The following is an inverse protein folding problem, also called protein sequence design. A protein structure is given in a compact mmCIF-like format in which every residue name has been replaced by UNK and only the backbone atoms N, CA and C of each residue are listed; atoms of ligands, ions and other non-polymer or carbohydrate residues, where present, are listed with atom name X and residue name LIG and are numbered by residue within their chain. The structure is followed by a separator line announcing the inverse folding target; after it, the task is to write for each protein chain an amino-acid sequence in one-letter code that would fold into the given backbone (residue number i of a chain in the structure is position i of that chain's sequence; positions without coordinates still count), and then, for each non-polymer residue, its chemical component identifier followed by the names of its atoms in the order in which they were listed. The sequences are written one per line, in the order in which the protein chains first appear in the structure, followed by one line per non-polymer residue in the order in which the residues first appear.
data_IF_138075121265
#
_entry.id   IF_138075121265
#
_cell.length_a   1.000
_cell.length_b   1.000
_cell.length_c   1.000
_cell.angle_alpha   90.00
_cell.angle_beta   90.00
_cell.angle_gamma   90.00
#
_symmetry.space_group_name_H-M   'P 1'
#
loop_
_entity.id
_entity.type
_entity.pdbx_description
1 polymer ?
#
# COMPACT_ATOMS: atom_id res chain seq x y z
N UNK A 1 3.78 4.82 13.41
CA UNK A 1 5.22 4.78 12.71
C UNK A 1 6.24 4.69 13.63
N UNK A 2 7.55 3.78 13.52
CA UNK A 2 8.94 4.26 14.48
C UNK A 2 9.47 5.49 14.11
N UNK A 3 9.85 5.90 15.55
CA UNK A 3 10.64 7.18 15.60
C UNK A 3 11.92 7.18 14.40
N UNK A 4 12.65 5.89 14.63
CA UNK A 4 13.72 5.77 13.56
C UNK A 4 13.58 5.64 12.15
N UNK A 5 12.10 5.03 11.87
CA UNK A 5 11.98 5.21 10.37
C UNK A 5 11.58 5.91 10.14
N UNK A 6 10.82 7.12 10.63
CA UNK A 6 10.58 8.52 10.36
C UNK A 6 11.58 9.25 10.29
N UNK A 7 12.68 9.26 10.94
CA UNK A 7 14.06 10.39 10.61
C UNK A 7 14.72 9.96 9.25
N UNK A 8 14.41 8.87 9.08
CA UNK A 8 15.29 8.02 7.69
C UNK A 8 14.31 8.71 6.52
N UNK A 9 13.20 8.74 6.92
CA UNK A 9 12.70 8.92 6.09
C UNK A 9 12.41 10.64 5.20
N UNK A 10 12.26 11.10 6.61
CA UNK A 10 12.70 12.93 6.50
C UNK A 10 14.14 12.88 5.75
N UNK A 11 14.82 12.22 6.16
CA UNK A 11 16.27 12.59 5.70
C UNK A 11 16.46 11.75 4.22
N UNK A 12 15.64 11.05 3.53
CA UNK A 12 15.83 10.37 2.74
C UNK A 12 14.94 11.36 1.54
N UNK A 13 13.80 11.90 1.77
CA UNK A 13 12.88 12.76 0.74
C UNK A 13 13.81 14.27 0.52
N UNK A 14 14.59 14.94 2.11
CA UNK A 14 14.76 16.40 2.23
C UNK A 14 16.34 17.00 2.44
N UNK A 15 16.92 15.33 2.49
CA UNK A 15 18.46 15.43 2.75
C UNK A 15 18.52 16.28 4.36
N UNK A 16 17.67 16.79 4.97
CA UNK A 16 17.64 17.22 6.36
C UNK A 16 18.00 15.96 7.02
N UNK A 17 18.85 16.31 8.06
CA UNK A 17 19.05 15.42 9.37
C UNK A 17 18.41 16.30 10.55
N UNK A 18 16.97 15.46 11.01
CA UNK A 18 16.59 16.13 12.24
C UNK A 18 16.84 14.95 13.33
N UNK A 19 16.94 15.72 14.63
CA UNK A 19 17.15 14.89 15.62
C UNK A 19 15.29 14.80 16.34
N UNK A 20 15.19 14.33 17.45
CA UNK A 20 14.63 13.58 17.81
C UNK A 20 13.34 15.21 18.82
N UNK A 21 14.60 15.95 19.27
CA UNK A 21 13.92 17.20 20.10
C UNK A 21 13.53 18.19 18.89
N UNK A 22 13.89 18.07 17.93
CA UNK A 22 13.85 19.53 16.26
C UNK A 22 12.45 19.55 16.68
N UNK A 23 11.92 20.39 16.34
CA UNK A 23 10.26 20.34 16.27
C UNK A 23 10.22 20.30 14.86
N UNK A 24 10.86 20.44 13.79
CA UNK A 24 10.59 19.80 12.84
C UNK A 24 9.65 18.67 12.81
N UNK A 25 11.03 17.78 13.65
CA UNK A 25 10.32 16.22 13.61
C UNK A 25 9.04 15.90 14.62
N UNK A 26 8.68 16.84 15.52
CA UNK A 26 7.22 16.87 16.21
C UNK A 26 6.16 16.99 14.98
N UNK A 27 6.36 17.94 14.15
CA UNK A 27 5.30 18.29 12.96
C UNK A 27 5.41 17.33 12.19
N UNK A 28 6.42 16.65 11.49
CA UNK A 28 6.52 15.64 10.75
C UNK A 28 5.58 14.00 11.37
N UNK A 29 5.97 14.13 12.86
CA UNK A 29 5.44 12.87 13.55
C UNK A 29 3.99 12.91 13.96
N UNK A 30 3.40 14.41 14.15
CA UNK A 30 2.39 14.28 13.98
C UNK A 30 1.16 14.69 12.92
N UNK A 31 2.08 14.91 11.62
CA UNK A 31 0.97 14.92 10.15
C UNK A 31 0.92 13.65 9.84
N UNK A 32 2.09 12.79 9.92
CA UNK A 32 2.10 11.01 9.76
C UNK A 32 1.16 10.39 10.78
N UNK A 33 0.86 10.93 12.02
CA UNK A 33 -0.17 10.06 13.04
C UNK A 33 -1.97 10.80 12.22
N UNK A 34 -1.97 12.26 12.15
CA UNK A 34 -3.15 12.53 11.24
C UNK A 34 -3.91 11.95 10.32
N UNK A 35 -2.39 11.97 9.29
CA UNK A 35 -2.55 11.55 8.06
C UNK A 35 -2.98 9.65 7.83
N UNK A 36 -2.37 9.08 8.56
CA UNK A 36 -2.45 7.50 9.10
C UNK A 36 -3.85 7.18 9.53
N UNK A 37 -3.85 7.96 10.51
CA UNK A 37 -5.78 7.93 11.20
C UNK A 37 -6.82 8.87 9.80
N UNK A 38 -6.70 9.30 9.20
CA UNK A 38 -6.94 10.04 7.82
C UNK A 38 -7.03 8.84 6.86
N UNK A 39 -6.46 8.00 6.49
CA UNK A 39 -6.32 7.14 5.42
C UNK A 39 -7.25 5.93 6.20
N UNK A 40 -6.91 5.65 7.29
CA UNK A 40 -7.75 4.51 7.76
C UNK A 40 -9.33 4.78 7.81
N UNK A 41 -9.69 5.76 8.11
CA UNK A 41 -11.22 5.86 8.00
C UNK A 41 -11.64 6.21 6.90
N UNK A 42 -10.98 6.63 5.78
CA UNK A 42 -11.22 6.61 4.21
C UNK A 42 -10.83 5.16 3.73
N UNK A 43 -10.16 4.15 4.18
CA UNK A 43 -9.89 2.94 3.26
C UNK A 43 -11.30 2.24 4.55
N UNK A 44 -11.23 2.31 5.21
CA UNK A 44 -12.82 1.85 5.90
C UNK A 44 -14.08 2.01 5.27
N UNK A 45 -14.13 3.25 4.98
CA UNK A 45 -15.18 3.59 4.14
C UNK A 45 -15.25 3.13 2.76
N UNK A 46 -14.57 3.22 2.02
CA UNK A 46 -13.88 2.26 0.67
C UNK A 46 -14.92 1.14 0.96
N UNK A 47 -13.83 -0.04 2.21
CA UNK A 47 -14.60 -1.41 1.99
C UNK A 47 -15.73 -1.48 2.24
N UNK A 48 -16.72 -0.79 3.27
CA UNK A 48 -18.39 -0.55 3.48
C UNK A 48 -18.85 -0.55 2.26
N UNK A 49 -17.94 0.44 1.62
CA UNK A 49 -18.44 1.11 -0.12
C UNK A 49 -18.71 0.01 -0.93
N UNK A 50 -17.79 -0.57 -0.98
CA UNK A 50 -17.37 -2.17 -1.72
C UNK A 50 -18.25 -3.28 -1.16
N UNK A 51 -18.51 -3.21 -0.25
CA UNK A 51 -19.24 -4.72 0.75
C UNK A 51 -20.77 -4.07 -0.34
N UNK A 52 -20.99 -3.00 0.39
CA UNK A 52 -22.69 -2.81 -0.41
C UNK A 52 -23.00 -2.84 -1.55
N UNK A 53 -21.89 -2.28 -2.70
CA UNK A 53 -21.80 -2.55 -3.56
C UNK A 53 -22.13 -4.16 -4.45
N UNK A 54 -21.11 -4.62 -3.82
CA UNK A 54 -20.75 -6.24 -4.43
C UNK A 54 -22.25 -7.00 -3.66
N UNK A 55 -22.98 -6.60 -2.57
CA UNK A 55 -23.88 -7.13 -2.27
C UNK A 55 -25.44 -7.24 -3.05
N UNK A 56 -25.36 -5.92 -3.48
CA UNK A 56 -26.36 -5.44 -4.39
C UNK A 56 -25.89 -5.81 -5.84
N UNK A 57 -24.72 -6.17 -6.68
CA UNK A 57 -24.37 -6.65 -7.52
C UNK A 57 -24.83 -8.26 -7.41
N UNK A 58 -25.13 -8.60 -6.39
CA UNK A 58 -25.61 -10.26 -6.06
C UNK A 58 -23.78 -11.19 -5.94
N UNK A 59 -22.62 -10.20 -6.25
CA UNK A 59 -21.33 -11.08 -5.97
C UNK A 59 -20.92 -11.16 -4.88
N UNK A 60 -22.01 -11.68 -4.24
CA UNK A 60 -21.48 -12.47 -2.94
C UNK A 60 -20.74 -13.25 -3.12
N UNK A 61 -19.02 -13.74 -2.68
CA UNK A 61 -18.29 -14.78 -2.73
C UNK A 61 -17.82 -15.31 -3.95
N UNK A 62 -17.68 -14.70 -5.05
CA UNK A 62 -16.91 -15.24 -5.41
C UNK A 62 -15.66 -15.53 -5.10
N UNK A 63 -14.89 -16.07 -4.43
CA UNK A 63 -13.34 -16.59 -4.07
C UNK A 63 -12.71 -16.18 -5.31
N UNK A 64 -12.01 -15.84 -6.12
CA UNK A 64 -11.40 -15.36 -7.59
C UNK A 64 -10.22 -16.53 -6.97
N UNK A 65 -10.43 -17.64 -7.22
CA UNK A 65 -8.48 -18.58 -7.48
C UNK A 65 -7.45 -17.59 -8.44
N UNK A 66 -6.82 -17.15 -7.77
CA UNK A 66 -5.67 -16.36 -8.17
C UNK A 66 -5.18 -17.32 -9.37
N UNK A 67 -5.78 -17.58 -10.55
CA UNK A 67 -5.43 -17.84 -11.66
C UNK A 67 -3.98 -18.31 -11.64
N UNK A 68 -2.86 -19.02 -11.44
CA UNK A 68 -1.54 -19.26 -11.11
C UNK A 68 -1.08 -18.82 -12.78
N UNK A 69 -0.29 -17.52 -13.55
CA UNK A 69 0.18 -17.48 -14.63
C UNK A 69 0.68 -18.84 -14.97
N UNK A 70 -0.48 -19.00 -16.58
CA UNK A 70 -0.44 -20.59 -16.96
C UNK A 70 1.53 -20.09 -17.72
N UNK A 71 2.21 -20.74 -17.58
CA UNK A 71 3.45 -21.03 -18.16
C UNK A 71 3.49 -21.08 -20.12
N UNK A 72 4.43 -19.84 -19.90
CA UNK A 72 4.71 -19.23 -21.11
C UNK A 72 5.09 -20.54 -22.21
N UNK A 73 4.40 -21.00 -23.82
CA UNK A 73 4.56 -21.70 -24.40
C UNK A 73 6.02 -21.68 -24.70
N UNK A 74 6.97 -22.92 -24.55
CA UNK A 74 8.06 -22.78 -24.65
C UNK A 74 8.48 -22.48 -26.54
N UNK A 75 9.13 -21.57 -26.68
CA UNK A 75 10.08 -21.22 -27.71
C UNK A 75 10.12 -22.18 -28.71
N UNK A 76 9.57 -22.86 -29.83
CA UNK A 76 10.48 -24.24 -30.16
C UNK A 76 11.76 -23.62 -31.31
N UNK A 77 12.50 -23.45 -30.36
CA UNK A 77 13.41 -22.57 -31.69
C UNK A 77 14.48 -23.74 -31.60
N UNK A 78 14.43 -24.10 -33.08
CA UNK A 78 15.63 -25.09 -33.64
C UNK A 78 15.35 -26.70 -34.21
N UNK A 79 15.77 -26.36 -35.47
CA UNK A 79 15.84 -27.98 -36.53
C UNK A 79 17.06 -28.50 -35.77
N UNK A 80 17.23 -29.50 -36.81
CA UNK A 80 17.65 -30.28 -38.13
C UNK A 80 17.36 -31.32 -38.41
N UNK A 81 16.77 -31.51 -39.87
CA UNK A 81 17.59 -32.99 -40.57
C UNK A 81 17.65 -32.76 -42.06
#
# INVERSE_FOLDING_TARGET
MDQHKLRTLVFEKTGVKVDIDDPIFALVALNEAVLAEAVERHVERIDAASVALAARLGVADAGMPLVPPAPAPAATANAPS
#
